data_IF_616275387742
#
_entry.id   IF_616275387742
#
_cell.length_a   1.000
_cell.length_b   1.000
_cell.length_c   1.000
_cell.angle_alpha   90.00
_cell.angle_beta   90.00
_cell.angle_gamma   90.00
#
_symmetry.space_group_name_H-M   'P 1'
#
loop_
_entity.id
_entity.type
_entity.pdbx_description
1 polymer ?
#
# COMPACT_ATOMS: atom_id res chain seq x y z
N UNK A 1 -18.27 -1.10 -3.14
CA UNK A 1 -17.53 -0.29 -3.43
C UNK A 1 -16.91 0.22 -2.29
N UNK A 2 -18.08 0.92 -1.84
CA UNK A 2 -18.02 1.28 -0.07
C UNK A 2 -17.86 1.03 0.80
N UNK A 3 -17.90 -0.45 1.07
CA UNK A 3 -17.25 -1.28 2.28
C UNK A 3 -15.77 -1.03 1.53
N UNK A 4 -15.46 -1.37 -0.07
CA UNK A 4 -14.04 -1.32 -0.03
C UNK A 4 -13.03 0.09 0.27
N UNK A 5 -13.70 1.11 0.15
CA UNK A 5 -13.21 2.00 0.34
C UNK A 5 -12.91 2.79 2.04
N UNK A 6 -14.12 2.11 2.94
CA UNK A 6 -14.12 2.21 4.20
C UNK A 6 -13.56 0.83 4.69
N UNK A 7 -13.36 0.01 4.04
CA UNK A 7 -11.95 -1.21 4.48
C UNK A 7 -10.67 -0.56 4.09
N UNK A 8 -9.96 0.33 3.11
CA UNK A 8 -8.78 1.15 3.29
C UNK A 8 -8.70 2.17 3.46
N UNK A 9 -9.96 2.94 4.35
CA UNK A 9 -9.68 3.73 5.44
C UNK A 9 -9.67 3.58 6.87
N UNK A 10 -9.61 1.95 6.92
CA UNK A 10 -9.71 1.57 8.83
C UNK A 10 -11.04 1.89 8.95
N UNK A 11 -12.40 2.10 8.73
CA UNK A 11 -13.29 2.82 8.82
C UNK A 11 -14.44 1.53 9.19
N UNK A 12 -15.15 1.31 10.30
CA UNK A 12 -15.72 0.22 10.60
C UNK A 12 -16.84 0.25 9.85
N UNK A 13 -17.05 -1.04 9.50
CA UNK A 13 -18.13 -1.60 8.14
C UNK A 13 -19.12 -2.35 8.89
N UNK A 14 -20.34 -2.33 8.68
CA UNK A 14 -22.04 -2.52 9.20
C UNK A 14 -22.40 -3.35 7.78
N UNK A 15 -23.14 -4.37 8.19
CA UNK A 15 -23.24 -5.29 7.25
C UNK A 15 -25.10 -5.80 7.93
N UNK A 16 -25.79 -4.86 7.17
CA UNK A 16 -27.33 -5.49 7.21
C UNK A 16 -27.97 -6.33 6.27
N UNK A 17 -28.08 -7.48 6.44
CA UNK A 17 -28.66 -7.99 5.19
C UNK A 17 -29.92 -9.04 5.55
N UNK A 18 -30.88 -9.04 4.74
CA UNK A 18 -32.32 -9.57 4.92
C UNK A 18 -32.31 -11.00 5.06
N UNK A 19 -31.13 -11.68 4.41
CA UNK A 19 -31.45 -12.78 4.82
C UNK A 19 -30.43 -13.10 6.30
N UNK A 20 -29.39 -12.20 7.01
CA UNK A 20 -29.19 -12.76 8.31
C UNK A 20 -30.10 -11.38 9.06
N UNK A 21 -30.75 -11.73 10.18
CA UNK A 21 -31.30 -10.97 11.46
C UNK A 21 -30.01 -9.98 11.79
N UNK A 22 -28.83 -11.02 12.20
CA UNK A 22 -27.71 -10.13 13.26
C UNK A 22 -26.48 -9.55 12.36
N UNK A 23 -26.52 -8.31 12.38
CA UNK A 23 -25.40 -7.17 11.98
C UNK A 23 -24.44 -7.83 11.93
N UNK A 24 -23.87 -8.11 10.95
CA UNK A 24 -21.93 -8.16 10.83
C UNK A 24 -21.57 -6.66 11.30
N UNK A 25 -20.91 -6.57 11.87
CA UNK A 25 -19.88 -5.44 12.43
C UNK A 25 -18.46 -5.58 12.57
N UNK A 26 -17.50 -4.47 11.78
CA UNK A 26 -16.23 -5.19 11.63
C UNK A 26 -15.65 -3.67 11.73
N UNK A 27 -14.66 -3.97 12.99
CA UNK A 27 -14.74 -2.05 13.80
C UNK A 27 -13.03 -2.16 12.83
N UNK A 28 -12.32 -3.13 12.88
CA UNK A 28 -11.04 -2.51 12.04
C UNK A 28 -11.00 -3.41 10.67
N UNK A 29 -11.43 -3.49 9.78
CA UNK A 29 -11.59 -3.85 8.80
C UNK A 29 -10.39 -3.34 7.59
N UNK A 30 -9.11 -4.52 7.66
CA UNK A 30 -8.13 -4.29 7.08
C UNK A 30 -8.14 -5.12 5.34
N UNK A 31 -7.87 -4.74 4.80
CA UNK A 31 -8.10 -5.44 3.05
C UNK A 31 -6.83 -5.13 2.13
N UNK A 32 -6.27 -5.78 1.76
CA UNK A 32 -4.83 -5.65 0.82
C UNK A 32 -5.07 -6.24 -0.24
N UNK A 33 -5.24 -5.61 -1.53
CA UNK A 33 -5.21 -6.19 -3.06
C UNK A 33 -4.27 -5.99 -4.21
N UNK A 34 -3.86 -6.88 -4.25
CA UNK A 34 -2.71 -6.99 -5.17
C UNK A 34 -3.32 -7.62 -6.68
N UNK A 35 -2.86 -7.19 -7.99
CA UNK A 35 -3.21 -7.74 -8.79
C UNK A 35 -2.52 -7.49 -10.44
N UNK A 36 -3.02 -7.91 -11.52
CA UNK A 36 -2.30 -7.45 -12.64
C UNK A 36 -3.22 -6.97 -13.71
N UNK A 37 -3.30 -6.07 -13.93
CA UNK A 37 -4.43 -5.65 -15.48
C UNK A 37 -3.34 -5.15 -16.58
N UNK A 38 -4.64 -5.21 -17.81
CA UNK A 38 -3.96 -4.88 -19.12
C UNK A 38 -4.10 -2.94 -19.04
N UNK A 39 -3.06 -2.23 -19.69
CA UNK A 39 -3.30 -0.81 -19.64
C UNK A 39 -4.50 -0.13 -20.33
N UNK A 40 -5.09 -1.22 -21.21
CA UNK A 40 -6.19 -0.82 -22.26
C UNK A 40 -7.40 -0.81 -20.93
N UNK A 41 -7.43 -1.69 -20.05
CA UNK A 41 -8.10 -1.86 -18.66
C UNK A 41 -8.29 -0.51 -17.80
N UNK A 42 -7.24 -0.19 -17.64
CA UNK A 42 -7.22 0.64 -16.55
C UNK A 42 -7.90 2.53 -17.40
N UNK A 43 -7.55 2.80 -18.35
CA UNK A 43 -8.51 3.59 -19.40
C UNK A 43 -10.16 2.96 -19.56
N UNK A 44 -10.31 2.18 -19.50
CA UNK A 44 -11.88 1.61 -19.19
C UNK A 44 -12.33 2.03 -17.76
N UNK A 45 -10.91 1.67 -16.49
CA UNK A 45 -11.88 2.25 -15.36
C UNK A 45 -12.13 3.73 -15.69
N UNK A 46 -11.39 4.76 -16.07
CA UNK A 46 -11.46 5.82 -15.62
C UNK A 46 -12.35 6.53 -16.79
N UNK A 47 -12.81 6.06 -17.86
CA UNK A 47 -14.16 6.01 -18.65
C UNK A 47 -15.26 5.89 -17.70
N UNK A 48 -15.58 5.10 -17.12
CA UNK A 48 -16.54 4.87 -16.08
C UNK A 48 -17.33 5.24 -14.91
N UNK A 49 -16.37 6.77 -14.88
CA UNK A 49 -16.43 7.30 -13.71
C UNK A 49 -15.93 6.93 -12.34
N UNK A 50 -15.15 5.77 -11.91
CA UNK A 50 -14.56 5.55 -10.69
C UNK A 50 -13.59 6.43 -10.13
N UNK A 51 -13.83 7.47 -10.75
CA UNK A 51 -12.94 8.84 -10.54
C UNK A 51 -13.63 9.38 -9.45
N UNK A 52 -14.88 9.64 -9.83
CA UNK A 52 -15.96 9.96 -8.97
C UNK A 52 -16.21 9.53 -7.77
N UNK A 53 -15.72 8.48 -7.47
CA UNK A 53 -16.24 7.47 -5.71
C UNK A 53 -14.65 7.65 -4.82
N UNK A 54 -13.79 8.01 -5.55
CA UNK A 54 -12.34 7.67 -4.83
C UNK A 54 -11.94 6.81 -5.31
N UNK A 55 -11.88 5.71 -5.69
CA UNK A 55 -11.99 3.90 -5.62
C UNK A 55 -10.33 4.19 -6.64
N UNK A 56 -10.33 5.06 -7.24
CA UNK A 56 -8.75 4.96 -8.12
C UNK A 56 -7.57 5.73 -7.15
N UNK A 57 -8.01 6.55 -6.68
CA UNK A 57 -7.24 7.58 -5.55
C UNK A 57 -6.71 6.48 -4.61
N UNK A 58 -7.07 5.58 -4.27
CA UNK A 58 -6.50 4.51 -3.38
C UNK A 58 -6.01 3.10 -3.48
N UNK A 59 -5.64 2.95 -5.40
CA UNK A 59 -5.07 2.54 -6.15
C UNK A 59 -3.99 2.86 -6.39
N UNK A 60 -2.78 2.08 -6.20
CA UNK A 60 -1.44 2.50 -6.84
C UNK A 60 -1.32 1.41 -8.01
N UNK A 61 -1.23 2.38 -8.78
CA UNK A 61 -0.59 1.82 -10.24
C UNK A 61 0.81 1.79 -10.50
N UNK A 62 1.43 0.74 -10.68
CA UNK A 62 2.86 0.55 -11.06
C UNK A 62 2.87 0.41 -12.73
N UNK A 63 3.30 0.80 -13.54
CA UNK A 63 3.77 0.49 -14.80
C UNK A 63 5.09 0.34 -14.95
N UNK A 64 6.14 -0.88 -14.77
CA UNK A 64 7.03 -1.25 -15.30
C UNK A 64 7.74 -1.02 -16.27
N UNK A 65 8.65 -0.83 -16.79
CA UNK A 65 9.44 -0.12 -17.84
C UNK A 65 9.30 -1.55 -18.68
N UNK A 66 9.02 -1.30 -20.13
CA UNK A 66 9.10 -2.53 -21.09
C UNK A 66 10.19 -3.49 -20.48
N UNK A 67 10.58 -4.63 -20.23
CA UNK A 67 11.48 -5.37 -20.35
C UNK A 67 11.90 -6.86 -21.79
N UNK A 68 12.80 -6.02 -22.39
CA UNK A 68 12.98 -7.38 -22.96
C UNK A 68 12.78 -8.65 -22.64
N UNK A 69 11.77 -9.75 -23.29
CA UNK A 69 11.39 -10.55 -23.18
C UNK A 69 13.15 -11.61 -23.31
N UNK A 70 14.03 -12.40 -22.41
CA UNK A 70 14.79 -13.05 -22.53
C UNK A 70 14.63 -14.57 -23.63
N UNK A 71 15.59 -14.41 -24.23
CA UNK A 71 15.54 -15.91 -24.97
C UNK A 71 15.59 -16.76 -24.20
N UNK A 72 14.95 -17.65 -24.43
CA UNK A 72 15.19 -19.42 -23.36
C UNK A 72 16.42 -19.94 -23.97
N UNK A 73 17.07 -20.40 -23.30
CA UNK A 73 18.77 -21.17 -23.48
C UNK A 73 18.40 -22.53 -23.00
N UNK A 74 19.18 -23.68 -23.28
CA UNK A 74 18.86 -25.02 -22.84
C UNK A 74 19.79 -25.21 -21.87
N UNK A 75 20.73 -24.03 -21.73
CA UNK A 75 21.69 -24.04 -20.01
C UNK A 75 20.93 -23.12 -18.77
N UNK A 76 20.79 -24.32 -18.63
CA UNK A 76 20.20 -23.72 -16.63
C UNK A 76 21.30 -23.16 -15.99
N UNK A 77 22.44 -23.12 -16.63
CA UNK A 77 23.56 -22.49 -15.59
C UNK A 77 24.14 -21.58 -16.36
N UNK A 78 23.62 -20.91 -16.54
CA UNK A 78 23.79 -19.17 -16.11
C UNK A 78 23.41 -18.12 -15.52
N UNK A 79 23.69 -19.00 -14.05
CA UNK A 79 23.24 -18.83 -13.13
C UNK A 79 23.28 -16.93 -12.66
N UNK A 80 22.19 -16.52 -12.46
CA UNK A 80 22.33 -15.31 -11.97
C UNK A 80 23.32 -14.96 -10.90
N UNK A 81 23.94 -15.99 -10.33
CA UNK A 81 24.77 -15.77 -8.52
C UNK A 81 24.20 -15.99 -7.34
N UNK A 82 22.92 -15.78 -7.59
CA UNK A 82 21.88 -16.52 -6.51
C UNK A 82 21.30 -18.02 -6.15
N UNK A 83 21.69 -18.59 -5.46
CA UNK A 83 20.94 -19.94 -4.85
C UNK A 83 19.36 -19.37 -4.74
N UNK A 84 18.72 -19.90 -5.88
CA UNK A 84 17.43 -19.67 -5.46
C UNK A 84 16.89 -20.10 -4.02
N UNK A 85 17.72 -21.19 -3.14
CA UNK A 85 17.07 -21.78 -1.90
C UNK A 85 17.79 -20.60 -0.90
N UNK A 86 18.62 -20.14 -1.35
CA UNK A 86 19.40 -19.31 0.01
C UNK A 86 18.51 -17.99 0.38
N UNK A 87 18.06 -17.71 -1.58
CA UNK A 87 16.93 -16.44 -1.09
C UNK A 87 15.64 -16.59 -0.29
N UNK A 88 15.13 -17.76 -0.75
CA UNK A 88 13.73 -18.21 -0.26
C UNK A 88 14.39 -18.38 1.04
N UNK A 89 14.97 -18.79 1.58
CA UNK A 89 15.28 -18.81 3.15
C UNK A 89 15.43 -17.72 3.85
N UNK A 90 16.18 -16.87 3.16
CA UNK A 90 16.11 -15.20 3.78
C UNK A 90 14.92 -15.03 3.60
N UNK A 91 14.02 -14.88 2.65
CA UNK A 91 13.05 -14.37 2.43
C UNK A 91 11.40 -14.78 3.71
N UNK A 92 12.03 -16.69 3.70
CA UNK A 92 11.28 -16.63 5.32
C UNK A 92 11.43 -16.55 6.96
N UNK A 93 12.73 -15.89 6.54
CA UNK A 93 13.43 -15.67 8.29
C UNK A 93 12.92 -13.91 8.24
N UNK A 94 13.04 -13.23 6.97
CA UNK A 94 12.38 -11.82 7.44
C UNK A 94 10.66 -11.91 7.53
N UNK A 95 10.31 -12.89 6.92
CA UNK A 95 8.77 -13.21 7.04
C UNK A 95 8.43 -13.45 8.78
N UNK A 96 9.03 -14.55 9.58
CA UNK A 96 9.01 -14.99 10.35
C UNK A 96 9.23 -13.48 11.47
N UNK A 97 10.34 -13.13 11.29
CA UNK A 97 10.21 -11.72 12.42
C UNK A 97 9.26 -10.80 11.62
N UNK A 98 8.77 -10.49 10.95
CA UNK A 98 7.59 -9.72 10.69
C UNK A 98 6.45 -10.30 11.84
N UNK A 99 6.24 -11.36 11.13
CA UNK A 99 5.04 -12.01 11.95
C UNK A 99 4.94 -12.54 13.49
N UNK A 100 5.89 -12.43 13.41
CA UNK A 100 6.58 -12.52 15.16
C UNK A 100 6.67 -10.98 15.84
N UNK A 101 6.23 -10.30 15.51
CA UNK A 101 5.49 -8.62 15.97
C UNK A 101 4.86 -8.53 17.08
N UNK A 102 4.78 -8.73 18.18
CA UNK A 102 3.73 -8.16 19.11
C UNK A 102 2.88 -7.63 19.09
N UNK A 103 1.84 -7.33 19.38
CA UNK A 103 0.66 -6.39 19.28
C UNK A 103 0.13 -6.65 21.51
N UNK A 104 -0.48 -5.22 21.86
CA UNK A 104 -0.90 -5.39 22.77
C UNK A 104 -2.23 -6.03 22.59
N UNK A 105 -2.82 -6.86 23.34
CA UNK A 105 -4.07 -6.97 23.61
C UNK A 105 -4.80 -6.82 25.01
N UNK A 106 -6.23 -5.83 24.91
CA UNK A 106 -6.65 -5.65 25.89
C UNK A 106 -8.38 -6.73 25.65
N UNK A 107 -9.31 -6.28 26.77
CA UNK A 107 -10.70 -6.90 26.42
C UNK A 107 -11.89 -6.60 25.23
N UNK A 108 -11.20 -5.34 24.44
CA UNK A 108 -11.94 -4.82 23.21
C UNK A 108 -10.84 -5.78 22.08
N UNK A 109 -9.71 -6.33 22.06
CA UNK A 109 -8.85 -6.91 21.32
C UNK A 109 -7.19 -6.52 20.92
N UNK A 110 -7.28 -6.56 20.01
CA UNK A 110 -5.59 -5.86 19.31
C UNK A 110 -5.63 -4.25 19.27
N UNK A 111 -4.74 -4.01 20.16
CA UNK A 111 -3.97 -2.40 20.44
C UNK A 111 -2.82 -2.27 18.89
N UNK A 112 -3.18 -1.32 18.26
CA UNK A 112 -1.99 -1.34 16.95
C UNK A 112 -0.82 -0.41 17.58
N UNK A 113 0.21 -0.77 17.74
CA UNK A 113 1.12 -0.17 18.12
C UNK A 113 1.20 0.96 17.22
N UNK A 114 1.20 2.52 17.94
CA UNK A 114 1.91 3.44 17.17
C UNK A 114 3.52 3.67 17.19
N UNK A 115 3.37 3.78 15.80
CA UNK A 115 5.09 4.47 15.15
C UNK A 115 5.44 5.55 14.35
N UNK A 116 5.59 6.74 15.33
CA UNK A 116 6.27 7.83 15.25
C UNK A 116 7.26 8.13 13.83
N UNK A 117 6.71 9.24 12.88
CA UNK A 117 8.10 9.36 12.43
C UNK A 117 8.91 9.98 13.27
N UNK A 118 10.51 10.12 13.03
CA UNK A 118 11.48 11.05 13.21
C UNK A 118 11.56 12.16 13.07
N UNK A 119 11.98 13.19 13.59
CA UNK A 119 11.45 14.74 13.02
C UNK A 119 12.27 14.72 11.69
N UNK A 120 13.53 13.90 11.21
CA UNK A 120 14.13 14.26 9.84
C UNK A 120 12.87 13.64 8.58
N UNK A 121 12.17 12.39 9.18
CA UNK A 121 11.29 11.83 8.20
C UNK A 121 9.98 12.68 8.01
N UNK A 122 9.31 13.71 9.05
CA UNK A 122 8.63 14.66 8.29
C UNK A 122 9.39 15.72 8.29
N UNK A 123 10.41 16.20 8.57
CA UNK A 123 11.21 17.17 7.54
C UNK A 123 10.67 16.34 6.30
N UNK A 124 11.15 15.61 5.79
CA UNK A 124 11.51 15.12 4.03
C UNK A 124 9.94 15.10 3.54
N UNK A 125 8.95 14.12 4.70
CA UNK A 125 7.54 14.18 4.29
C UNK A 125 6.71 15.62 3.88
N UNK A 126 7.15 16.51 4.98
CA UNK A 126 6.58 17.83 5.06
C UNK A 126 6.75 18.39 3.45
N UNK A 127 8.17 18.64 3.06
CA UNK A 127 8.82 19.27 2.16
C UNK A 127 7.88 18.24 0.89
N UNK A 128 7.84 17.31 0.44
CA UNK A 128 7.73 16.61 -0.31
C UNK A 128 6.16 16.39 -0.48
N UNK A 129 5.20 16.53 0.66
CA UNK A 129 3.98 17.28 0.39
C UNK A 129 3.75 18.88 0.21
N UNK A 130 4.16 19.30 0.51
CA UNK A 130 4.24 20.55 0.47
C UNK A 130 4.71 20.97 -0.85
N UNK A 131 5.33 20.73 -1.85
CA UNK A 131 6.08 20.89 -3.43
C UNK A 131 4.75 19.62 -4.14
N UNK A 132 4.38 18.83 -3.37
CA UNK A 132 3.25 18.55 -4.12
C UNK A 132 2.53 19.10 -4.31
N UNK A 133 1.65 19.73 -3.43
CA UNK A 133 0.21 20.64 -3.18
C UNK A 133 0.56 21.90 -3.79
N UNK A 134 1.73 22.82 -3.57
CA UNK A 134 2.16 23.63 -4.93
C UNK A 134 1.91 23.38 -6.43
N UNK A 135 2.50 22.00 -6.74
CA UNK A 135 2.09 21.63 -7.76
C UNK A 135 1.14 21.85 -8.08
N UNK A 136 -0.25 20.93 -8.03
CA UNK A 136 -1.35 21.14 -7.80
C UNK A 136 -1.84 22.24 -8.01
N UNK A 137 -1.66 22.95 -7.09
CA UNK A 137 -2.04 24.52 -7.21
C UNK A 137 -1.78 25.42 -8.54
N UNK A 138 -0.50 24.74 -8.90
CA UNK A 138 0.23 26.26 -10.23
C UNK A 138 -1.08 24.95 -11.55
N UNK A 139 -1.22 23.53 -11.07
CA UNK A 139 -2.14 22.99 -12.43
C UNK A 139 -3.28 23.56 -12.53
N UNK A 140 -3.94 23.92 -11.18
CA UNK A 140 -4.98 24.64 -11.12
C UNK A 140 -5.63 26.09 -11.55
N UNK A 141 -4.27 26.71 -11.60
CA UNK A 141 -4.36 27.97 -12.07
C UNK A 141 -4.74 28.48 -13.30
N UNK A 142 -3.87 27.31 -14.01
CA UNK A 142 -3.80 27.04 -15.75
C UNK A 142 -5.03 26.36 -16.35
N UNK A 143 -5.92 25.83 -15.28
CA UNK A 143 -7.25 24.84 -15.93
C UNK A 143 -7.50 23.69 -16.68
N UNK A 144 -5.77 23.20 -16.00
CA UNK A 144 -5.32 22.28 -16.70
C UNK A 144 -6.12 21.00 -15.50
N UNK A 145 -6.84 20.13 -16.01
CA UNK A 145 -7.83 18.62 -15.56
C UNK A 145 -7.65 18.65 -14.02
N UNK A 146 -8.53 18.63 -13.02
CA UNK A 146 -8.82 18.32 -11.52
C UNK A 146 -7.79 16.64 -11.37
N UNK A 147 -7.18 16.10 -11.98
CA UNK A 147 -6.54 15.40 -10.77
C UNK A 147 -6.01 15.15 -9.26
N UNK A 148 -6.76 15.08 -8.57
CA UNK A 148 -6.26 15.29 -7.18
C UNK A 148 -5.77 13.97 -6.31
N UNK A 149 -4.34 14.43 -6.29
CA UNK A 149 -3.43 13.22 -5.17
C UNK A 149 -4.41 13.24 -4.41
N UNK A 150 -5.53 13.40 -3.43
CA UNK A 150 -6.20 13.76 -2.11
C UNK A 150 -5.44 12.43 -1.04
N UNK A 151 -5.04 11.25 -1.90
CA UNK A 151 -4.86 10.37 -0.69
C UNK A 151 -3.43 10.30 -1.08
N UNK A 152 -2.72 10.51 -1.72
CA UNK A 152 -1.07 9.71 -1.96
C UNK A 152 -0.17 10.09 -0.69
N UNK A 153 -0.48 11.71 0.54
CA UNK A 153 0.08 11.32 1.51
C UNK A 153 -0.19 10.37 2.42
N UNK A 154 -1.11 9.50 2.46
CA UNK A 154 -1.48 8.40 3.21
C UNK A 154 -1.11 6.94 2.71
N UNK A 155 -1.00 7.00 1.22
CA UNK A 155 -0.09 6.00 0.55
C UNK A 155 1.35 6.14 0.82
N UNK A 156 1.70 7.21 0.91
CA UNK A 156 3.25 7.27 1.29
C UNK A 156 3.69 6.93 2.96
N UNK A 157 2.41 7.61 3.50
CA UNK A 157 3.17 7.04 4.88
C UNK A 157 3.00 5.78 5.13
N UNK A 158 2.38 4.74 4.28
CA UNK A 158 1.70 3.20 4.50
C UNK A 158 3.04 2.89 3.77
N UNK A 159 3.83 2.94 2.67
CA UNK A 159 4.61 3.06 2.25
C UNK A 159 5.65 2.84 2.83
N UNK A 160 6.10 3.71 3.79
CA UNK A 160 7.16 4.14 4.45
C UNK A 160 7.41 3.60 5.96
N UNK A 161 6.04 2.73 6.40
CA UNK A 161 5.95 1.68 7.61
C UNK A 161 6.31 0.93 6.90
N UNK A 162 5.40 0.77 5.72
CA UNK A 162 5.95 -0.76 5.34
C UNK A 162 7.60 -1.35 5.33
N UNK A 163 8.22 -0.37 4.35
CA UNK A 163 9.72 0.09 3.84
C UNK A 163 10.67 0.02 5.91
N UNK A 164 10.00 0.89 6.89
CA UNK A 164 10.68 0.41 8.12
C UNK A 164 10.45 -0.42 8.56
N UNK A 165 9.50 -1.23 8.85
CA UNK A 165 9.34 -2.86 9.46
C UNK A 165 10.27 -3.99 8.71
N UNK A 166 10.36 -4.09 7.26
CA UNK A 166 10.97 -4.50 6.19
C UNK A 166 12.59 -4.28 6.90
N UNK A 167 13.21 -2.73 7.03
CA UNK A 167 14.31 -2.83 6.95
C UNK A 167 14.83 -3.28 8.89
N UNK A 168 13.73 -3.01 9.63
CA UNK A 168 13.83 -3.72 10.65
C UNK A 168 13.84 -5.11 10.82
N UNK A 169 13.15 -5.97 9.99
CA UNK A 169 13.04 -7.68 9.84
C UNK A 169 14.49 -7.76 9.48
N UNK A 170 15.10 -6.89 8.17
CA UNK A 170 16.27 -7.08 7.64
C UNK A 170 17.81 -7.12 8.38
N UNK A 171 17.40 -5.89 9.76
CA UNK A 171 18.49 -5.97 10.55
C UNK A 171 19.09 -4.47 10.99
N UNK A 172 18.58 -3.59 10.06
CA UNK A 172 19.10 -2.50 9.26
C UNK A 172 18.54 -1.53 9.77
N UNK A 173 17.35 -1.54 11.11
CA UNK A 173 16.81 -0.61 11.73
C UNK A 173 16.28 -0.76 13.06
N UNK A 174 15.71 -0.17 13.79
CA UNK A 174 14.99 -0.35 15.21
C UNK A 174 14.04 0.14 15.01
N UNK A 175 12.54 -0.69 15.44
CA UNK A 175 10.99 0.24 15.79
C UNK A 175 11.48 0.60 16.70
N UNK A 176 10.97 1.77 17.26
CA UNK A 176 10.28 2.12 18.16
C UNK A 176 9.02 2.97 18.65
N UNK A 177 8.66 2.03 19.30
CA UNK A 177 6.71 2.43 20.21
C UNK A 177 6.36 3.40 20.23
#
# INVERSE_FOLDING_TARGET
>A
IEQLLSAWSNSAIDVTRVSNPIPIHIENPCINMVGTTQTRRVHELLKKGYEDNGLLDRILFVMPKSYLVPRWTESEEEDTGSNPASAWRTWEAIMEKVFSLDYEVNDEGNIPHLIGMETEAKRVFFNWHNNTIERINAIRDENLVESRPMKSPVQVARLALILQVLFYACGESRLQF
#
